data_IF_533981304060
#
_entry.id   IF_533981304060
#
_cell.length_a   1.000
_cell.length_b   1.000
_cell.length_c   1.000
_cell.angle_alpha   90.00
_cell.angle_beta   90.00
_cell.angle_gamma   90.00
#
_symmetry.space_group_name_H-M   'P 1'
#
loop_
_entity.id
_entity.type
_entity.pdbx_description
1 polymer ?
#
# COMPACT_ATOMS: atom_id res chain seq x y z
N UNK A 1 -14.94 -11.62 9.78
CA UNK A 1 -14.53 -13.20 10.67
C UNK A 1 -15.38 -14.80 10.21
N UNK A 2 -16.64 -13.91 9.70
CA UNK A 2 -18.14 -15.06 9.19
C UNK A 2 -17.31 -15.54 8.09
N UNK A 3 -16.42 -14.82 7.22
CA UNK A 3 -16.11 -14.89 5.55
C UNK A 3 -14.88 -16.66 5.86
N UNK A 4 -14.39 -16.48 6.51
CA UNK A 4 -13.26 -16.96 7.29
C UNK A 4 -14.44 -18.11 7.90
N UNK A 5 -15.20 -18.56 8.60
CA UNK A 5 -16.10 -19.45 9.53
C UNK A 5 -16.78 -19.89 8.01
N UNK A 6 -17.01 -19.40 6.85
CA UNK A 6 -18.35 -19.97 6.20
C UNK A 6 -17.13 -20.67 5.29
N UNK A 7 -15.55 -20.52 4.66
CA UNK A 7 -14.38 -20.86 4.47
C UNK A 7 -13.98 -22.54 5.20
N UNK A 8 -14.59 -22.19 6.33
CA UNK A 8 -13.88 -23.77 7.49
C UNK A 8 -15.03 -24.58 7.51
N UNK A 9 -16.03 -24.06 7.32
CA UNK A 9 -17.24 -24.92 8.03
C UNK A 9 -17.84 -25.65 5.92
N UNK A 10 -17.73 -27.51 6.52
CA UNK A 10 -17.24 -28.25 6.11
C UNK A 10 -18.99 -28.41 5.21
N UNK A 11 -19.96 -28.36 5.85
CA UNK A 11 -21.65 -28.71 4.97
C UNK A 11 -21.82 -27.60 4.02
N UNK A 12 -20.99 -26.45 3.72
CA UNK A 12 -21.29 -25.18 3.37
C UNK A 12 -20.46 -25.44 2.06
N UNK A 13 -19.36 -25.98 2.28
CA UNK A 13 -18.40 -26.73 1.21
C UNK A 13 -19.07 -27.19 0.00
N UNK A 14 -19.50 -28.46 1.03
CA UNK A 14 -20.16 -29.61 0.35
C UNK A 14 -21.56 -29.15 -0.48
N UNK A 15 -21.97 -28.01 -0.54
CA UNK A 15 -23.12 -28.08 -1.18
C UNK A 15 -22.64 -26.58 -1.94
N UNK A 16 -21.97 -25.90 -1.91
CA UNK A 16 -21.64 -24.66 -2.75
C UNK A 16 -20.30 -24.60 -2.61
N UNK A 17 -20.06 -23.98 -3.92
CA UNK A 17 -18.50 -23.81 -4.41
C UNK A 17 -18.16 -22.10 -4.27
N UNK A 18 -17.48 -22.19 -2.82
CA UNK A 18 -17.55 -20.83 -2.14
C UNK A 18 -15.73 -20.56 -3.08
N UNK A 19 -16.01 -19.40 -3.73
CA UNK A 19 -14.46 -18.46 -4.06
C UNK A 19 -14.35 -17.31 -2.99
N UNK A 20 -13.18 -17.04 -3.09
CA UNK A 20 -12.80 -15.40 -2.05
C UNK A 20 -12.47 -14.72 -3.36
N UNK A 21 -12.81 -13.31 -3.64
CA UNK A 21 -12.94 -12.07 -4.07
C UNK A 21 -12.03 -10.77 -3.16
N UNK A 22 -11.47 -11.40 -2.21
CA UNK A 22 -11.15 -10.83 -0.87
C UNK A 22 -9.47 -10.60 -1.73
N UNK A 23 -8.80 -9.90 -1.20
CA UNK A 23 -7.06 -10.12 -1.31
C UNK A 23 -6.20 -10.91 -0.53
N UNK A 24 -7.19 -12.33 0.22
CA UNK A 24 -6.40 -13.74 0.23
C UNK A 24 -6.48 -14.55 -1.10
N UNK A 25 -7.19 -14.40 -1.73
CA UNK A 25 -6.99 -15.10 -3.49
C UNK A 25 -5.66 -14.76 -3.58
N UNK A 26 -5.10 -15.30 -4.60
CA UNK A 26 -3.60 -15.09 -5.41
C UNK A 26 -4.14 -14.45 -6.63
N UNK A 27 -5.33 -14.63 -6.94
CA UNK A 27 -5.88 -14.38 -8.49
C UNK A 27 -5.68 -12.45 -8.36
N UNK A 28 -6.33 -11.72 -6.99
CA UNK A 28 -6.05 -10.44 -7.03
C UNK A 28 -4.77 -9.75 -6.75
N UNK A 29 -4.32 -10.71 -6.14
CA UNK A 29 -2.67 -9.89 -6.04
C UNK A 29 -1.73 -10.23 -7.34
N UNK A 30 -2.20 -11.03 -8.09
CA UNK A 30 -0.86 -11.25 -9.48
C UNK A 30 -2.02 -10.60 -10.65
N UNK A 31 -3.28 -10.29 -10.27
CA UNK A 31 -3.64 -9.26 -11.33
C UNK A 31 -2.97 -8.04 -11.09
N UNK A 32 -2.89 -7.80 -10.07
CA UNK A 32 -2.57 -6.27 -9.49
C UNK A 32 -0.80 -6.05 -10.17
N UNK A 33 0.03 -7.09 -10.16
CA UNK A 33 1.16 -7.03 -10.43
C UNK A 33 1.49 -6.19 -12.22
N UNK A 34 0.87 -6.67 -12.53
CA UNK A 34 0.43 -5.97 -14.51
C UNK A 34 0.82 -4.88 -14.32
N UNK A 35 -0.33 -3.66 -13.33
CA UNK A 35 0.15 -2.45 -13.77
C UNK A 35 1.59 -1.81 -13.26
N UNK A 36 2.14 -2.51 -12.37
CA UNK A 36 3.26 -1.84 -12.05
C UNK A 36 4.66 -2.30 -13.39
N UNK A 37 4.03 -3.50 -14.26
CA UNK A 37 5.01 -3.30 -15.10
C UNK A 37 4.39 -2.46 -16.17
N UNK A 38 3.02 -2.46 -16.67
CA UNK A 38 2.45 -1.46 -17.67
C UNK A 38 2.86 0.17 -17.52
N UNK A 39 2.71 0.31 -15.75
CA UNK A 39 3.64 1.82 -15.60
C UNK A 39 4.83 2.12 -15.87
N UNK A 40 5.70 0.65 -15.64
CA UNK A 40 7.52 1.15 -15.89
C UNK A 40 7.52 1.26 -17.37
N UNK A 41 6.72 0.59 -18.32
CA UNK A 41 6.44 0.06 -19.87
C UNK A 41 6.09 1.85 -20.48
N UNK A 42 5.03 2.20 -19.56
CA UNK A 42 4.69 3.91 -20.17
C UNK A 42 5.65 4.98 -19.62
N UNK A 43 6.45 4.85 -18.76
CA UNK A 43 7.63 5.62 -18.42
C UNK A 43 8.80 5.59 -19.39
N UNK A 44 9.06 6.09 -20.56
CA UNK A 44 9.85 6.43 -21.22
C UNK A 44 11.30 7.11 -20.69
N UNK A 45 11.69 6.45 -19.31
CA UNK A 45 12.76 7.22 -18.80
C UNK A 45 13.83 6.66 -17.85
N UNK A 46 14.76 6.75 -18.26
CA UNK A 46 16.20 6.02 -17.46
C UNK A 46 16.04 6.26 -16.04
N UNK A 47 15.25 7.06 -15.25
CA UNK A 47 14.87 7.88 -13.90
C UNK A 47 14.96 6.42 -13.22
N UNK A 48 15.11 5.84 -12.06
CA UNK A 48 15.15 5.37 -10.89
C UNK A 48 13.12 5.64 -10.32
N UNK A 49 12.84 4.84 -10.22
CA UNK A 49 11.22 4.55 -9.92
C UNK A 49 10.73 4.21 -8.27
N UNK A 50 10.16 5.44 -8.12
CA UNK A 50 9.36 5.25 -6.60
C UNK A 50 8.27 5.31 -7.03
N UNK A 51 7.46 4.15 -5.92
CA UNK A 51 6.14 3.84 -6.41
C UNK A 51 5.46 4.52 -4.73
N UNK A 52 4.61 5.11 -4.16
CA UNK A 52 3.83 5.55 -3.37
C UNK A 52 2.64 4.98 -3.70
N UNK A 53 2.25 4.39 -2.50
CA UNK A 53 0.81 3.00 -2.47
C UNK A 53 0.16 3.90 -0.76
N UNK A 54 -0.96 4.55 -1.74
CA UNK A 54 -2.04 4.33 -0.05
C UNK A 54 -2.51 2.65 0.28
N UNK A 55 -2.24 2.52 1.15
CA UNK A 55 -1.39 0.81 1.92
C UNK A 55 -2.86 0.61 2.84
N UNK A 56 -4.10 0.06 3.04
CA UNK A 56 -4.97 -0.33 3.87
C UNK A 56 -4.60 -1.93 3.92
N UNK A 57 -5.08 -2.81 3.34
CA UNK A 57 -4.53 -4.05 3.65
C UNK A 57 -3.26 -4.39 3.33
N UNK A 58 -2.60 -3.64 2.76
CA UNK A 58 -1.42 -4.12 1.98
C UNK A 58 -1.05 -5.34 0.71
N UNK A 59 -2.38 -5.44 0.09
CA UNK A 59 -1.75 -5.99 -1.36
C UNK A 59 -1.44 -5.39 -2.08
N UNK A 60 -1.97 -3.82 -2.82
CA UNK A 60 -1.44 -3.35 -3.63
C UNK A 60 0.42 -3.55 -3.71
N UNK A 61 0.81 -2.90 -2.49
CA UNK A 61 2.12 -2.54 -2.25
C UNK A 61 2.93 -4.02 -2.55
N UNK A 62 2.55 -5.10 -2.02
CA UNK A 62 2.86 -6.89 -1.91
C UNK A 62 3.03 -7.21 -3.39
N UNK A 63 2.15 -6.44 -4.05
CA UNK A 63 2.12 -7.10 -5.79
C UNK A 63 3.25 -6.54 -6.25
N UNK A 64 3.41 -4.61 -5.89
CA UNK A 64 4.47 -4.31 -6.31
C UNK A 64 5.91 -4.68 -5.83
N UNK A 65 6.13 -5.27 -4.92
CA UNK A 65 7.51 -6.18 -4.02
C UNK A 65 7.35 -7.21 -4.88
N UNK A 66 6.42 -8.25 -5.13
CA UNK A 66 6.33 -9.14 -6.00
C UNK A 66 7.12 -8.80 -7.28
N UNK A 67 6.83 -7.58 -7.92
CA UNK A 67 7.25 -7.17 -9.45
C UNK A 67 8.70 -7.03 -9.39
N UNK A 68 9.42 -6.31 -8.04
CA UNK A 68 10.21 -6.11 -7.62
C UNK A 68 11.65 -7.37 -7.51
N UNK A 69 10.66 -8.32 -7.15
CA UNK A 69 11.14 -9.68 -6.74
C UNK A 69 11.40 -10.24 -7.92
N UNK A 70 10.33 -10.28 -9.21
CA UNK A 70 10.58 -10.72 -10.39
C UNK A 70 11.79 -9.77 -11.37
N UNK A 71 12.57 -8.86 -10.58
CA UNK A 71 13.49 -7.83 -11.41
C UNK A 71 12.82 -6.56 -11.75
N UNK A 72 11.70 -6.22 -11.75
CA UNK A 72 11.82 -4.87 -12.35
C UNK A 72 12.56 -3.61 -11.53
N UNK A 73 12.72 -2.73 -12.54
CA UNK A 73 14.15 -1.78 -11.19
C UNK A 73 13.68 -1.12 -10.63
N UNK A 74 12.82 -1.14 -9.46
CA UNK A 74 12.09 -0.32 -8.68
C UNK A 74 12.84 0.34 -7.59
N UNK A 75 13.06 1.24 -7.67
CA UNK A 75 14.09 2.56 -6.37
C UNK A 75 13.50 2.19 -4.83
N UNK A 76 12.49 2.01 -5.14
CA UNK A 76 12.00 2.45 -3.12
C UNK A 76 10.31 2.40 -3.40
N UNK A 77 9.92 1.96 -2.32
CA UNK A 77 8.26 1.76 -2.26
C UNK A 77 7.71 2.46 -0.81
N UNK A 78 6.88 3.61 -0.53
CA UNK A 78 6.32 4.24 0.03
C UNK A 78 4.95 3.59 0.08
N UNK A 79 4.97 3.34 1.47
CA UNK A 79 2.97 2.60 2.07
C UNK A 79 3.16 3.91 2.63
N UNK A 80 1.83 4.13 2.72
CA UNK A 80 1.44 6.07 2.92
C UNK A 80 -0.79 5.03 3.47
N UNK A 81 -0.37 5.79 4.55
CA UNK A 81 -1.46 5.13 5.17
C UNK A 81 -2.14 6.06 6.06
N UNK A 82 -3.58 6.14 6.49
CA UNK A 82 -4.52 6.89 7.64
C UNK A 82 -3.92 6.79 8.89
N UNK A 83 -4.72 7.48 9.62
CA UNK A 83 -4.39 6.84 11.13
C UNK A 83 -4.16 5.27 11.66
N UNK A 84 -4.63 4.75 10.56
CA UNK A 84 -4.74 3.46 11.39
C UNK A 84 -3.36 2.89 10.63
N UNK A 85 -2.41 3.05 11.14
CA UNK A 85 -0.63 3.23 11.23
C UNK A 85 0.03 1.92 11.78
N UNK A 86 -0.70 0.90 11.83
CA UNK A 86 0.01 -0.57 12.85
C UNK A 86 1.62 -0.63 11.83
N UNK A 87 1.45 -0.38 10.19
CA UNK A 87 2.44 -0.63 9.68
C UNK A 87 3.62 0.47 9.77
N UNK A 88 3.16 1.80 9.79
CA UNK A 88 4.24 2.84 10.23
C UNK A 88 5.16 3.28 11.33
N UNK A 89 3.83 2.28 12.43
CA UNK A 89 4.20 2.15 13.80
C UNK A 89 5.82 0.27 13.73
N UNK A 90 5.29 0.06 13.51
CA UNK A 90 6.30 -1.22 13.28
C UNK A 90 7.20 -0.94 12.20
N UNK A 91 7.32 -0.16 11.72
CA UNK A 91 8.67 0.36 10.86
C UNK A 91 9.42 1.10 11.64
N UNK A 92 9.30 1.68 12.75
CA UNK A 92 9.35 2.62 13.42
C UNK A 92 9.97 2.21 14.59
N UNK A 93 9.26 0.98 15.32
CA UNK A 93 9.78 0.43 16.72
C UNK A 93 10.44 -0.60 16.91
N UNK A 94 9.81 -1.59 15.78
CA UNK A 94 9.67 -3.38 15.15
C UNK A 94 9.06 -4.05 15.93
N UNK A 95 7.76 -3.24 16.83
CA UNK A 95 6.47 -3.96 17.45
C UNK A 95 5.59 -4.15 16.30
N UNK A 96 4.69 -5.02 16.52
CA UNK A 96 3.67 -5.32 15.99
C UNK A 96 2.36 -5.28 16.63
N UNK A 97 2.00 -4.31 17.07
CA UNK A 97 0.51 -4.38 17.57
C UNK A 97 -0.44 -3.33 16.79
N UNK A 98 -1.32 -3.90 16.46
CA UNK A 98 -2.75 -3.16 15.85
C UNK A 98 -3.66 -2.54 16.90
N UNK A 99 -3.83 -1.11 16.20
CA UNK A 99 -5.07 -0.78 17.73
C UNK A 99 -6.04 -0.93 16.64
N UNK A 100 -7.44 -0.89 17.20
CA UNK A 100 -8.58 -0.79 17.48
C UNK A 100 -8.73 -0.33 15.69
N UNK A 101 -9.53 -0.07 14.83
CA UNK A 101 -9.51 0.70 13.62
C UNK A 101 -10.72 1.12 13.80
N UNK A 102 -10.19 2.66 13.46
CA UNK A 102 -11.10 4.15 13.25
C UNK A 102 -11.23 4.69 12.08
N UNK A 103 -12.58 5.27 11.94
CA UNK A 103 -13.32 5.42 10.57
C UNK A 103 -12.12 6.56 10.09
N UNK A 104 -12.25 7.14 8.87
CA UNK A 104 -11.74 7.86 8.25
C UNK A 104 -12.15 8.62 6.50
N UNK A 105 -11.91 9.94 6.41
CA UNK A 105 -12.69 10.28 5.21
C UNK A 105 -11.87 9.20 3.82
N UNK A 106 -10.98 8.11 3.93
CA UNK A 106 -10.59 7.18 3.25
C UNK A 106 -10.50 5.71 3.94
N UNK A 107 -12.10 5.34 3.94
CA UNK A 107 -12.71 4.38 4.42
C UNK A 107 -11.91 3.08 4.55
N UNK A 108 -11.53 2.46 2.66
CA UNK A 108 -11.21 1.72 1.92
C UNK A 108 -9.91 1.34 2.88
N UNK A 109 -8.97 2.10 3.58
CA UNK A 109 -7.74 2.46 4.09
C UNK A 109 -7.53 1.81 5.41
N UNK A 110 -9.16 1.86 6.60
CA UNK A 110 -9.70 1.90 7.71
C UNK A 110 -9.07 0.02 8.01
N UNK A 111 -7.93 -0.15 8.10
CA UNK A 111 -7.55 -1.43 8.32
C UNK A 111 -6.29 -1.58 9.69
N UNK A 112 -6.43 -1.95 10.73
CA UNK A 112 -5.57 -1.29 11.78
C UNK A 112 -4.37 -3.32 11.73
N UNK A 113 -4.85 -4.15 10.94
CA UNK A 113 -4.37 -5.76 10.92
C UNK A 113 -4.39 -6.32 9.17
N UNK A 114 -3.49 -5.75 8.40
CA UNK A 114 -3.31 -5.74 7.32
C UNK A 114 -2.84 -6.98 6.85
N UNK A 115 -3.52 -7.98 6.61
CA UNK A 115 -3.83 -9.43 6.26
C UNK A 115 -2.49 -9.93 5.24
N UNK A 116 -2.28 -9.29 4.31
CA UNK A 116 -1.71 -9.09 3.40
C UNK A 116 0.33 -8.80 4.31
N UNK A 117 0.41 -7.83 4.69
CA UNK A 117 1.50 -7.66 5.56
C UNK A 117 2.29 -9.09 5.63
N UNK A 118 1.79 -10.29 6.52
CA UNK A 118 2.28 -11.95 6.38
C UNK A 118 3.12 -12.20 4.99
N UNK A 119 2.73 -11.88 3.53
CA UNK A 119 3.39 -12.17 2.53
C UNK A 119 4.66 -11.51 2.41
N UNK A 120 4.49 -10.34 2.61
CA UNK A 120 5.61 -9.12 2.93
C UNK A 120 6.91 -9.86 3.57
N UNK A 121 6.26 -9.80 4.64
CA UNK A 121 7.58 -10.48 6.05
C UNK A 121 7.60 -11.64 5.89
N UNK A 122 7.12 -12.65 5.07
CA UNK A 122 7.82 -14.36 4.13
C UNK A 122 8.59 -13.83 3.15
N UNK A 123 8.54 -12.90 2.47
CA UNK A 123 9.50 -12.75 1.41
C UNK A 123 10.68 -11.74 1.62
N UNK A 124 10.56 -11.00 2.81
CA UNK A 124 11.56 -10.11 3.29
C UNK A 124 12.72 -10.68 4.63
N UNK A 125 11.93 -11.54 4.93
CA UNK A 125 12.15 -12.47 6.01
C UNK A 125 12.50 -11.49 7.69
N UNK A 126 12.90 -10.57 7.59
CA UNK A 126 13.62 -9.49 8.54
C UNK A 126 12.59 -7.89 8.13
N UNK A 127 12.25 -7.41 9.24
CA UNK A 127 11.94 -5.68 9.25
C UNK A 127 13.51 -4.99 8.81
N UNK A 128 14.13 -5.55 9.37
CA UNK A 128 15.24 -5.09 8.55
C UNK A 128 15.48 -5.03 7.18
N UNK A 129 15.38 -6.01 6.49
CA UNK A 129 15.67 -5.98 4.92
C UNK A 129 14.35 -5.34 4.29
N UNK A 130 13.55 -5.48 4.75
CA UNK A 130 11.99 -4.69 4.00
C UNK A 130 12.41 -3.17 4.34
N UNK A 131 12.90 -2.61 5.46
CA UNK A 131 13.37 -1.30 5.39
C UNK A 131 14.41 -0.74 4.51
N UNK A 132 14.93 -1.54 3.52
CA UNK A 132 15.92 -1.33 2.70
C UNK A 132 15.30 -0.35 1.56
N UNK A 133 13.81 -0.83 1.43
CA UNK A 133 12.98 -0.82 -0.26
C UNK A 133 12.02 -0.12 0.31
N UNK A 134 11.48 -0.30 1.79
CA UNK A 134 10.07 0.73 2.08
C UNK A 134 10.56 1.56 2.95
N UNK A 135 9.53 2.12 2.89
CA UNK A 135 9.10 3.63 3.52
C UNK A 135 7.50 3.75 4.24
N UNK A 136 7.05 3.57 5.13
CA UNK A 136 6.42 4.07 5.19
C UNK A 136 5.83 5.62 6.24
N UNK A 137 4.05 6.07 5.76
CA UNK A 137 3.77 7.44 6.75
C UNK A 137 2.77 7.54 7.16
N UNK A 138 1.81 7.53 8.28
CA UNK A 138 0.60 8.10 8.16
C UNK A 138 0.49 9.94 8.12
N UNK A 139 -0.95 9.49 7.59
CA UNK A 139 -1.48 10.92 7.52
C UNK A 139 -3.01 11.13 8.05
N UNK A 140 -3.53 12.05 8.67
CA UNK A 140 -4.49 12.76 9.15
C UNK A 140 -5.63 13.14 8.08
N UNK A 141 -7.01 13.05 8.55
CA UNK A 141 -8.20 13.63 7.53
C UNK A 141 -7.90 15.00 7.11
N UNK A 142 -7.09 15.83 8.12
CA UNK A 142 -6.65 17.28 8.02
C UNK A 142 -6.01 17.13 6.96
N UNK A 143 -4.74 16.64 7.37
CA UNK A 143 -3.75 16.90 6.20
C UNK A 143 -3.89 16.08 4.63
N UNK A 144 -5.34 15.05 4.65
CA UNK A 144 -5.91 14.90 3.39
C UNK A 144 -6.70 15.79 2.79
N UNK A 145 -7.82 16.63 3.77
CA UNK A 145 -8.53 17.57 2.99
C UNK A 145 -7.53 18.55 3.10
N UNK A 146 -6.43 19.09 3.18
CA UNK A 146 -5.75 20.29 3.27
C UNK A 146 -4.77 20.22 1.63
N UNK A 147 -4.55 18.91 1.76
CA UNK A 147 -3.72 18.67 0.14
C UNK A 147 -4.77 18.38 -1.06
N UNK A 148 -6.01 18.01 -0.92
CA UNK A 148 -6.75 18.24 -1.90
C UNK A 148 -7.27 19.34 -2.64
N UNK A 149 -7.51 20.45 -1.58
CA UNK A 149 -7.36 21.15 -1.82
C UNK A 149 -6.94 22.30 -2.27
N UNK A 150 -5.47 22.28 -1.62
CA UNK A 150 -4.14 22.62 -2.47
C UNK A 150 -3.94 22.17 -3.96
N UNK A 151 -4.12 21.00 -4.06
CA UNK A 151 -3.95 20.51 -5.46
C UNK A 151 -5.04 21.18 -6.12
N UNK A 152 -6.58 21.09 -5.89
CA UNK A 152 -7.55 21.92 -6.54
C UNK A 152 -7.05 23.73 -6.67
N UNK A 153 -6.62 23.92 -5.97
CA UNK A 153 -6.70 25.46 -6.26
C UNK A 153 -5.22 26.23 -6.97
N UNK A 154 -4.67 25.08 -6.98
CA UNK A 154 -3.38 25.06 -7.83
C UNK A 154 -3.15 24.70 -9.19
N UNK A 155 -3.76 23.45 -9.08
CA UNK A 155 -3.50 22.13 -10.29
C UNK A 155 -4.84 22.46 -11.24
N UNK A 156 -6.23 22.28 -10.55
CA UNK A 156 -7.34 22.02 -10.50
C UNK A 156 -8.04 20.64 -11.36
N UNK A 157 -6.97 19.81 -10.43
CA UNK A 157 -6.94 18.46 -10.33
C UNK A 157 -8.12 17.84 -8.73
N UNK A 158 -8.63 17.14 -9.42
CA UNK A 158 -10.04 16.88 -8.13
C UNK A 158 -9.12 15.65 -7.70
N UNK A 159 -8.10 15.30 -6.76
CA UNK A 159 -7.93 13.75 -5.67
C UNK A 159 -9.18 13.74 -4.99
N UNK A 160 -9.14 12.25 -5.10
CA UNK A 160 -9.97 10.97 -3.66
C UNK A 160 -9.00 11.13 -2.91
N UNK A 161 -9.60 10.74 -1.31
CA UNK A 161 -8.87 10.98 -0.27
C UNK A 161 -7.44 9.80 -0.36
N UNK A 162 -7.94 8.49 -1.02
CA UNK A 162 -7.40 7.37 -0.79
C UNK A 162 -5.80 8.11 -1.55
N UNK A 163 -5.65 8.19 -3.30
CA UNK A 163 -4.94 8.66 -4.09
C UNK A 163 -4.25 9.96 -3.24
N UNK A 164 -5.12 11.18 -2.23
CA UNK A 164 -4.31 11.93 -1.95
C UNK A 164 -3.19 11.67 -0.49
N UNK A 165 -3.83 10.47 -0.10
CA UNK A 165 -2.73 9.77 0.81
C UNK A 165 -1.45 9.17 0.44
N UNK A 166 -1.42 8.95 -0.79
CA UNK A 166 -0.49 8.35 -1.85
C UNK A 166 0.14 9.15 -2.49
N UNK A 167 -0.51 10.45 -2.93
CA UNK A 167 0.68 11.85 -2.92
C UNK A 167 1.34 12.77 -1.99
N UNK A 168 1.00 12.65 -0.74
CA UNK A 168 1.27 12.84 0.63
C UNK A 168 2.34 12.21 1.27
N UNK A 169 2.44 10.80 0.96
CA UNK A 169 3.44 10.14 1.46
C UNK A 169 4.60 10.15 0.44
N UNK A 170 4.00 10.89 -0.92
CA UNK A 170 4.86 11.01 -2.04
C UNK A 170 6.39 12.38 -1.61
N UNK A 171 5.42 13.17 -1.18
CA UNK A 171 5.85 14.51 -0.53
C UNK A 171 6.74 14.61 0.71
N UNK A 172 6.05 13.43 1.55
CA UNK A 172 6.80 13.35 2.43
C UNK A 172 8.34 12.74 2.24
N UNK A 173 8.32 11.59 1.26
CA UNK A 173 9.35 10.87 0.60
C UNK A 173 10.81 11.67 0.37
N UNK A 174 10.38 11.92 -0.64
CA UNK A 174 11.09 13.63 -1.64
C UNK A 174 11.38 14.52 -0.58
N UNK A 175 10.47 15.38 1.05
CA UNK A 175 11.33 16.18 1.31
C UNK A 175 12.52 15.23 2.76
N UNK A 176 12.33 13.89 2.77
CA UNK A 176 13.65 13.31 3.42
C UNK A 176 14.59 12.89 2.81
N UNK A 177 14.46 12.86 1.33
CA UNK A 177 15.41 12.49 0.83
C UNK A 177 16.06 13.42 0.24
N UNK A 178 17.41 13.88 0.04
CA UNK A 178 18.30 14.79 -0.98
C UNK A 178 18.52 14.70 -1.91
N UNK A 179 18.22 13.63 -2.74
CA UNK A 179 18.65 13.33 -3.76
C UNK A 179 17.58 13.74 -4.98
N UNK A 180 17.36 14.45 -5.37
CA UNK A 180 15.97 14.28 -6.63
C UNK A 180 15.81 13.23 -8.09
N UNK A 181 16.74 12.82 -8.14
CA UNK A 181 16.97 11.45 -9.42
C UNK A 181 16.04 10.07 -9.69
N UNK A 182 14.62 10.86 -9.27
CA UNK A 182 13.54 9.67 -9.45
C UNK A 182 12.82 9.93 -10.05
N UNK A 183 11.72 9.08 -10.88
CA UNK A 183 10.58 8.91 -11.59
C UNK A 183 10.00 8.89 -10.11
N UNK A 184 8.69 9.68 -9.41
CA UNK A 184 7.73 9.39 -8.54
C UNK A 184 6.18 9.01 -9.42
N UNK A 185 5.93 8.02 -8.64
CA UNK A 185 4.65 7.46 -9.08
C UNK A 185 3.63 7.27 -7.60
N UNK A 186 2.50 7.92 -7.79
CA UNK A 186 1.59 8.18 -6.67
C UNK A 186 0.29 8.21 -7.08
#
# INVERSE_FOLDING_TARGET
ILVKQAFSDEQIREKLFLTSANSINIARLLSQIFYYFMCYKLLHSNKKLVFSIPSGNYGNICAGLIAFKMGLPIKHFIAATNINDTIPRLLKTGIYNPYPSQETISNAMDISDPSNFSRIMYMFKTINNLKKIVSAYTFTDKETIDIIKYIWNNYKYMMDPHGAIGFLGLIKFIKNYKNNNFNNIF
#
